data_IF_768347094613
#
_entry.id   IF_768347094613
#
_cell.length_a   1.000
_cell.length_b   1.000
_cell.length_c   1.000
_cell.angle_alpha   90.00
_cell.angle_beta   90.00
_cell.angle_gamma   90.00
#
_symmetry.space_group_name_H-M   'P 1'
#
loop_
_entity.id
_entity.type
_entity.pdbx_description
1 polymer ?
#
# COMPACT_ATOMS: atom_id res chain seq x y z
N UNK A 1 -10.47 70.98 21.03
CA UNK A 1 -9.22 70.61 21.70
C UNK A 1 -9.42 68.86 21.99
N UNK A 2 -10.30 69.18 23.03
CA UNK A 2 -10.24 67.90 23.79
C UNK A 2 -10.84 66.40 23.27
N UNK A 3 -11.85 66.91 21.80
CA UNK A 3 -12.79 65.83 21.02
C UNK A 3 -11.70 65.29 20.21
N UNK A 4 -11.40 65.79 19.82
CA UNK A 4 -9.76 65.63 19.00
C UNK A 4 -9.07 64.57 19.32
N UNK A 5 -8.54 64.79 20.74
CA UNK A 5 -7.95 63.54 21.14
C UNK A 5 -8.39 62.71 21.84
N UNK A 6 -9.91 62.00 22.15
CA UNK A 6 -10.53 61.34 21.99
C UNK A 6 -11.02 60.39 21.00
N UNK A 7 -11.19 61.23 19.81
CA UNK A 7 -11.09 60.57 18.53
C UNK A 7 -9.91 59.44 18.27
N UNK A 8 -8.90 60.73 18.08
CA UNK A 8 -7.44 59.51 17.74
C UNK A 8 -7.48 58.79 18.58
N UNK A 9 -7.33 58.70 19.99
CA UNK A 9 -7.34 57.38 20.74
C UNK A 9 -8.44 56.34 20.88
N UNK A 10 -9.35 56.44 20.51
CA UNK A 10 -10.11 55.33 19.49
C UNK A 10 -9.59 54.94 18.38
N UNK A 11 -9.15 55.80 17.31
CA UNK A 11 -8.57 55.04 16.04
C UNK A 11 -7.70 53.86 16.86
N UNK A 12 -6.69 54.53 17.38
CA UNK A 12 -5.54 54.53 18.26
C UNK A 12 -5.60 52.68 18.14
N UNK A 13 -6.37 52.36 19.30
CA UNK A 13 -6.97 51.63 20.38
C UNK A 13 -7.86 50.41 19.25
N UNK A 14 -8.25 50.93 18.43
CA UNK A 14 -9.08 50.43 17.23
C UNK A 14 -8.22 49.63 16.44
N UNK A 15 -7.06 50.26 16.11
CA UNK A 15 -5.92 50.26 15.01
C UNK A 15 -5.08 49.32 15.98
N UNK A 16 -4.96 49.01 16.91
CA UNK A 16 -4.56 48.03 17.77
C UNK A 16 -5.25 46.51 17.80
N UNK A 17 -6.24 46.85 18.23
CA UNK A 17 -7.69 45.76 18.13
C UNK A 17 -7.74 44.79 16.70
N UNK A 18 -7.57 45.67 15.46
CA UNK A 18 -7.52 45.17 14.42
C UNK A 18 -6.18 44.31 14.26
N UNK A 19 -5.01 44.76 14.49
CA UNK A 19 -3.28 44.23 14.33
C UNK A 19 -3.50 42.74 15.20
N UNK A 20 -4.34 42.61 16.40
CA UNK A 20 -4.00 41.77 17.16
C UNK A 20 -5.25 40.44 16.89
N UNK A 21 -6.24 41.25 16.42
CA UNK A 21 -7.38 40.09 15.78
C UNK A 21 -7.23 39.64 14.42
N UNK A 22 -7.04 40.44 13.33
CA UNK A 22 -6.48 40.28 12.39
C UNK A 22 -5.72 40.11 11.59
N UNK A 23 -4.40 40.59 12.05
CA UNK A 23 -2.63 39.52 11.65
C UNK A 23 -2.98 38.62 12.77
N UNK A 24 -2.84 37.69 11.99
CA UNK A 24 -2.40 36.37 11.96
C UNK A 24 -1.19 36.20 12.65
N UNK A 25 -0.45 36.26 13.87
CA UNK A 25 1.26 36.18 14.04
C UNK A 25 1.50 34.66 13.66
N UNK A 26 2.50 34.82 12.66
CA UNK A 26 2.90 33.43 12.10
C UNK A 26 3.51 33.20 13.01
N UNK A 27 3.17 32.38 14.22
CA UNK A 27 3.71 31.45 14.99
C UNK A 27 4.71 30.19 14.90
N UNK A 28 4.92 30.03 13.91
CA UNK A 28 6.01 29.13 12.94
C UNK A 28 7.47 29.43 13.49
N UNK A 29 7.92 30.78 13.41
CA UNK A 29 9.33 31.17 14.36
C UNK A 29 9.79 30.30 15.64
N UNK A 30 8.95 30.36 16.08
CA UNK A 30 8.98 30.40 18.18
C UNK A 30 9.81 28.71 18.14
N UNK A 31 9.22 28.17 16.98
CA UNK A 31 9.55 26.80 17.36
C UNK A 31 10.82 25.80 16.58
N UNK A 32 12.16 25.18 16.98
CA UNK A 32 12.70 24.77 16.70
C UNK A 32 12.95 23.14 16.04
N UNK A 33 12.29 22.76 15.26
CA UNK A 33 12.44 21.40 14.65
C UNK A 33 13.66 20.38 14.92
N UNK A 34 13.87 19.23 15.03
CA UNK A 34 15.18 18.08 14.78
C UNK A 34 14.79 17.13 13.99
N UNK A 35 15.39 16.70 13.14
CA UNK A 35 15.05 15.04 12.71
C UNK A 35 14.82 14.15 13.80
N UNK A 36 13.85 13.45 13.32
CA UNK A 36 14.03 11.96 14.13
C UNK A 36 15.04 11.05 13.60
N UNK A 37 15.53 10.03 14.05
CA UNK A 37 15.80 8.71 13.95
C UNK A 37 15.03 8.01 12.44
N UNK A 38 15.78 6.82 12.32
CA UNK A 38 14.99 6.16 11.46
C UNK A 38 13.29 6.05 11.51
N UNK A 39 12.53 6.09 9.97
CA UNK A 39 11.01 6.26 10.20
C UNK A 39 10.62 5.05 11.02
N UNK A 40 10.84 3.51 10.37
CA UNK A 40 10.77 2.26 11.04
C UNK A 40 11.57 1.78 12.02
N UNK A 41 11.70 1.24 13.28
CA UNK A 41 12.25 0.81 14.04
C UNK A 41 13.12 -0.87 12.98
N UNK A 42 14.14 -1.18 13.51
CA UNK A 42 14.48 -2.84 13.10
C UNK A 42 13.24 -3.47 13.29
N UNK A 43 12.53 -4.26 13.79
CA UNK A 43 11.58 -5.43 13.44
C UNK A 43 10.52 -4.56 12.05
N UNK A 44 10.34 -3.18 12.46
CA UNK A 44 9.23 -2.43 11.28
C UNK A 44 9.98 -2.57 9.96
N UNK A 45 11.54 -2.73 10.13
CA UNK A 45 11.68 -2.22 8.58
C UNK A 45 12.28 -3.66 8.16
N UNK A 46 12.78 -5.08 8.77
CA UNK A 46 12.71 -6.01 8.46
C UNK A 46 11.51 -7.07 7.65
N UNK A 47 10.85 -6.67 8.58
CA UNK A 47 8.78 -7.10 8.15
C UNK A 47 8.65 -6.31 6.98
N UNK A 48 8.91 -4.82 6.92
CA UNK A 48 8.44 -3.84 5.58
C UNK A 48 9.55 -5.02 3.81
N UNK A 49 10.83 -5.28 4.03
CA UNK A 49 11.61 -5.77 3.39
C UNK A 49 11.25 -7.37 3.00
N UNK A 50 10.78 -8.14 4.05
CA UNK A 50 9.67 -9.36 3.80
C UNK A 50 8.28 -9.00 2.90
N UNK A 51 7.88 -7.83 3.29
CA UNK A 51 6.26 -7.53 2.25
C UNK A 51 6.87 -7.08 1.21
N UNK A 52 7.62 -6.18 1.03
CA UNK A 52 8.19 -6.02 -0.34
C UNK A 52 8.60 -7.34 -1.44
N UNK A 53 9.47 -7.85 -0.38
CA UNK A 53 9.32 -8.71 -1.07
C UNK A 53 8.13 -10.37 -1.46
N UNK A 54 7.38 -10.04 -0.89
CA UNK A 54 6.78 -10.76 -0.75
C UNK A 54 4.87 -10.07 -1.88
N UNK A 55 5.34 -8.59 -1.77
CA UNK A 55 4.45 -8.30 -2.89
C UNK A 55 5.21 -8.10 -4.33
N UNK A 56 6.37 -8.15 -4.62
CA UNK A 56 7.32 -8.00 -5.59
C UNK A 56 7.10 -6.62 -6.47
N UNK A 57 6.38 -6.95 -7.68
CA UNK A 57 5.97 -5.79 -8.37
C UNK A 57 4.59 -5.73 -9.07
N UNK A 58 3.72 -6.33 -7.96
CA UNK A 58 2.21 -6.54 -7.89
C UNK A 58 1.83 -5.69 -7.06
N UNK A 59 2.37 -4.61 -6.00
CA UNK A 59 1.92 -3.99 -5.01
C UNK A 59 2.73 -2.88 -4.99
N UNK A 60 2.66 -1.70 -4.11
CA UNK A 60 3.17 -0.96 -3.74
C UNK A 60 2.65 -1.09 -1.89
N UNK A 61 4.17 -0.86 -1.25
CA UNK A 61 3.84 -0.96 0.37
C UNK A 61 4.24 0.21 0.61
N UNK A 62 3.56 1.04 1.43
CA UNK A 62 3.68 2.38 2.29
C UNK A 62 3.27 2.13 3.90
N UNK A 63 4.57 2.45 4.28
CA UNK A 63 4.74 2.33 5.91
C UNK A 63 4.12 4.03 6.48
N UNK A 64 3.63 3.90 7.57
CA UNK A 64 3.39 4.16 8.69
C UNK A 64 2.40 5.25 7.98
N UNK A 65 1.61 5.04 7.19
CA UNK A 65 0.21 6.15 6.57
C UNK A 65 -0.35 6.48 7.33
N UNK A 66 -0.93 7.58 7.68
CA UNK A 66 -1.61 8.33 8.86
C UNK A 66 -3.01 7.54 8.31
N UNK A 67 -4.19 7.50 8.72
CA UNK A 67 -5.45 7.41 8.81
C UNK A 67 -6.38 7.55 8.04
N UNK A 68 -6.16 9.00 8.26
CA UNK A 68 -6.62 10.53 7.20
C UNK A 68 -6.66 10.26 6.05
N UNK A 69 -5.16 9.49 5.24
CA UNK A 69 -5.00 9.78 4.09
C UNK A 69 -5.72 8.54 3.41
N UNK A 70 -6.17 7.56 4.09
CA UNK A 70 -6.52 6.17 3.71
C UNK A 70 -8.25 6.22 3.89
N UNK A 71 -9.07 6.84 4.82
CA UNK A 71 -10.23 6.95 4.73
C UNK A 71 -10.31 8.52 5.51
N UNK A 72 -12.00 8.09 5.46
CA UNK A 72 -12.38 9.65 5.48
C UNK A 72 -13.90 9.11 6.45
N UNK A 73 -14.40 9.83 7.66
CA UNK A 73 -15.78 9.92 8.09
C UNK A 73 -16.94 9.82 6.89
N UNK A 74 -17.52 8.66 7.20
CA UNK A 74 -18.80 8.85 6.32
C UNK A 74 -19.66 10.28 6.39
N UNK A 75 -19.92 10.99 4.92
CA UNK A 75 -20.51 11.62 4.81
C UNK A 75 -22.08 11.93 5.43
N UNK A 76 -22.44 10.69 6.32
CA UNK A 76 -23.80 10.98 6.52
C UNK A 76 -23.50 11.83 8.11
N UNK A 77 -22.70 11.60 8.50
CA UNK A 77 -22.43 12.23 9.63
C UNK A 77 -22.35 13.80 9.50
N UNK A 78 -22.94 14.46 11.02
CA UNK A 78 -23.15 15.88 10.88
C UNK A 78 -21.49 16.72 11.24
N UNK A 79 -21.55 17.60 11.60
CA UNK A 79 -20.23 18.51 11.41
C UNK A 79 -19.16 18.18 12.53
N UNK A 80 -19.84 18.31 13.40
CA UNK A 80 -19.39 17.64 15.12
C UNK A 80 -18.58 16.39 15.28
N UNK A 81 -19.92 15.72 14.66
CA UNK A 81 -19.89 13.96 14.66
C UNK A 81 -18.26 13.99 13.69
N UNK A 82 -18.04 14.05 12.25
CA UNK A 82 -17.05 14.20 11.47
C UNK A 82 -16.18 14.84 12.01
N UNK A 83 -15.83 16.38 12.57
CA UNK A 83 -14.35 16.73 13.18
C UNK A 83 -14.19 15.57 14.25
N UNK A 84 -15.17 15.23 15.07
CA UNK A 84 -14.08 13.91 16.38
C UNK A 84 -14.12 12.72 15.82
N UNK A 85 -14.69 12.16 14.75
CA UNK A 85 -14.10 11.23 14.20
C UNK A 85 -13.16 11.36 13.06
N UNK A 86 -12.32 12.38 12.44
CA UNK A 86 -11.96 12.52 11.64
C UNK A 86 -10.36 13.26 12.21
N UNK A 87 -10.71 13.52 13.99
CA UNK A 87 -9.57 14.04 14.55
C UNK A 87 -9.08 13.00 15.00
N UNK A 88 -9.82 11.39 15.37
CA UNK A 88 -9.20 10.41 15.85
C UNK A 88 -8.34 9.83 15.13
N UNK A 89 -8.63 9.38 13.34
CA UNK A 89 -7.78 8.74 12.44
C UNK A 89 -6.67 9.72 12.33
N UNK A 90 -6.96 11.13 12.24
CA UNK A 90 -5.80 11.94 11.82
C UNK A 90 -4.64 12.24 13.05
N UNK A 91 -5.00 11.34 14.16
CA UNK A 91 -3.82 11.09 15.39
C UNK A 91 -3.44 9.29 15.11
N UNK A 92 -3.67 8.88 14.67
CA UNK A 92 -3.59 7.34 13.81
C UNK A 92 -3.25 6.90 12.63
N UNK A 93 -1.99 6.13 12.66
CA UNK A 93 -1.53 5.08 11.51
C UNK A 93 -1.76 4.10 11.31
N UNK A 94 -1.91 3.25 10.02
CA UNK A 94 -1.42 2.23 10.15
C UNK A 94 0.12 1.92 9.77
N UNK A 95 0.35 0.62 10.09
CA UNK A 95 1.72 0.31 10.06
C UNK A 95 2.02 -0.06 8.81
N UNK A 96 1.10 -0.46 7.60
CA UNK A 96 1.39 -1.16 6.58
C UNK A 96 0.25 -0.67 5.92
N UNK A 97 0.45 -0.15 4.59
CA UNK A 97 -0.63 -0.26 3.67
C UNK A 97 0.03 -0.89 2.26
N UNK A 98 -0.72 -1.98 1.68
CA UNK A 98 -0.64 -2.09 0.40
C UNK A 98 -1.44 -1.69 -0.69
N UNK A 99 -1.24 -1.30 -1.69
CA UNK A 99 -1.72 -0.31 -3.14
C UNK A 99 -1.65 -0.84 -4.21
N UNK A 100 -2.57 -0.93 -5.22
CA UNK A 100 -2.64 -1.56 -6.70
C UNK A 100 -1.07 -0.77 -6.85
N UNK A 101 -0.53 -0.98 -8.18
CA UNK A 101 1.06 -0.40 -7.85
C UNK A 101 0.85 0.78 -8.94
N UNK A 102 -0.23 0.93 -9.72
CA UNK A 102 -0.71 1.75 -10.83
C UNK A 102 -1.72 3.13 -10.47
N UNK A 103 -2.66 2.96 -9.30
CA UNK A 103 -3.42 3.76 -8.63
C UNK A 103 -3.39 4.23 -7.60
N UNK A 104 -2.48 3.41 -7.21
CA UNK A 104 -2.23 3.67 -5.63
C UNK A 104 -3.42 3.61 -4.35
N UNK A 105 -4.40 2.97 -5.09
CA UNK A 105 -5.73 2.31 -4.50
C UNK A 105 -5.48 1.28 -3.06
N UNK A 106 -5.97 1.91 -2.14
CA UNK A 106 -5.77 0.87 -0.76
C UNK A 106 -6.11 -0.98 -1.22
N UNK A 107 -5.14 -1.52 -1.09
CA UNK A 107 -6.26 -2.77 -1.19
C UNK A 107 -5.91 -3.72 0.05
N UNK A 108 -4.79 -3.54 0.53
CA UNK A 108 -5.22 -4.37 2.07
C UNK A 108 -4.25 -3.69 3.45
N UNK A 109 -4.32 -3.51 4.40
CA UNK A 109 -3.93 -2.79 5.98
C UNK A 109 -3.15 -4.25 6.72
N UNK A 110 -2.15 -3.96 6.66
CA UNK A 110 -1.03 -4.74 7.52
C UNK A 110 -0.98 -3.62 8.78
N UNK A 111 -1.62 -4.56 9.95
CA UNK A 111 -0.77 -4.19 11.32
C UNK A 111 -0.04 -5.25 12.05
N UNK A 112 1.55 -4.40 12.10
CA UNK A 112 2.66 -5.38 13.22
C UNK A 112 2.43 -5.60 14.09
N UNK A 113 2.52 -6.73 14.67
CA UNK A 113 1.82 -7.06 16.33
C UNK A 113 3.30 -7.59 16.78
N UNK A 114 3.48 -7.14 17.92
CA UNK A 114 4.86 -8.00 18.66
C UNK A 114 4.30 -8.79 20.06
N UNK A 115 3.26 -9.18 19.89
CA UNK A 115 2.80 -10.21 20.54
C UNK A 115 2.63 -9.67 22.35
N UNK A 116 3.22 -8.26 22.29
CA UNK A 116 3.72 -7.41 23.68
C UNK A 116 2.07 -7.46 23.88
N UNK A 117 1.88 -7.75 25.51
CA UNK A 117 0.55 -7.33 26.44
C UNK A 117 0.10 -5.41 26.38
N UNK A 118 -0.93 -5.24 26.07
CA UNK A 118 -1.75 -4.52 25.12
C UNK A 118 -1.90 -3.40 26.92
N UNK A 119 -1.73 -2.30 26.72
CA UNK A 119 -2.07 -1.39 28.00
C UNK A 119 -3.48 -0.49 27.18
N UNK A 120 -4.57 0.21 27.84
CA UNK A 120 -5.10 0.49 27.58
C UNK A 120 -5.71 1.25 26.14
N UNK A 121 -4.23 1.99 26.38
CA UNK A 121 -4.89 2.65 25.12
C UNK A 121 -4.05 2.00 23.61
N UNK A 122 -3.16 1.19 23.75
CA UNK A 122 -3.12 0.18 22.76
C UNK A 122 -4.47 -0.47 22.50
N UNK A 123 -5.42 -0.73 23.23
CA UNK A 123 -6.78 -1.51 23.26
C UNK A 123 -7.16 -0.72 22.48
N UNK A 124 -7.51 0.50 22.84
CA UNK A 124 -8.36 1.37 22.27
C UNK A 124 -8.04 2.08 20.66
N UNK A 125 -6.85 1.66 20.59
CA UNK A 125 -6.20 1.74 18.83
C UNK A 125 -6.54 0.61 18.12
N UNK A 126 -6.61 -0.11 18.49
CA UNK A 126 -6.75 -1.77 17.62
C UNK A 126 -7.81 -2.05 17.36
N UNK A 127 -9.11 -1.29 18.53
CA UNK A 127 -10.33 -1.11 18.47
C UNK A 127 -10.89 -0.33 17.12
N UNK A 128 -9.91 0.61 17.62
CA UNK A 128 -10.62 1.81 16.58
C UNK A 128 -9.85 1.06 15.13
N UNK A 129 -9.12 0.86 14.90
CA UNK A 129 -8.36 0.22 13.65
C UNK A 129 -9.46 -0.86 12.99
N UNK A 130 -9.37 -1.68 13.87
CA UNK A 130 -10.35 -2.80 13.40
C UNK A 130 -12.14 -2.30 12.71
N UNK A 131 -12.09 -1.19 13.88
CA UNK A 131 -13.37 -0.32 13.35
C UNK A 131 -13.72 0.64 12.26
N UNK A 132 -12.39 0.93 12.18
CA UNK A 132 -11.91 1.69 10.82
C UNK A 132 -12.07 0.80 9.42
N UNK A 133 -11.30 0.00 9.58
CA UNK A 133 -11.05 -0.97 8.46
C UNK A 133 -12.31 -1.90 8.03
N UNK A 134 -13.37 -2.08 9.00
CA UNK A 134 -14.33 -2.57 8.53
C UNK A 134 -15.85 -1.51 8.18
N UNK A 135 -15.75 -0.60 8.52
CA UNK A 135 -16.66 -0.05 8.01
C UNK A 135 -16.30 1.08 6.95
N UNK A 136 -15.08 0.55 6.40
CA UNK A 136 -14.63 1.51 4.93
C UNK A 136 -14.40 0.18 4.12
N UNK A 137 -14.52 -0.77 4.51
CA UNK A 137 -14.40 -2.19 3.56
C UNK A 137 -13.20 -2.70 3.01
N UNK A 138 -11.85 -1.95 3.88
CA UNK A 138 -10.82 -2.51 3.88
C UNK A 138 -10.05 -3.92 3.97
N UNK A 139 -9.58 -4.76 3.79
CA UNK A 139 -8.86 -6.04 4.45
C UNK A 139 -8.04 -5.46 5.07
N UNK A 140 -7.94 -6.08 6.89
CA UNK A 140 -6.91 -5.96 7.25
C UNK A 140 -6.31 -7.48 7.49
N UNK A 141 -4.85 -7.06 7.92
CA UNK A 141 -4.45 -8.33 8.29
C UNK A 141 -3.27 -8.24 9.48
N UNK A 142 -4.20 -8.71 10.68
CA UNK A 142 -2.90 -9.12 11.85
C UNK A 142 -1.77 -9.33 11.51
N UNK A 143 -0.12 -9.17 10.97
CA UNK A 143 0.78 -9.98 11.61
C UNK A 143 1.94 -9.90 11.95
N UNK A 144 2.65 -11.52 12.88
CA UNK A 144 3.25 -10.74 13.88
C UNK A 144 4.53 -11.13 13.22
N UNK A 145 5.87 -11.18 14.04
CA UNK A 145 7.00 -10.42 13.23
C UNK A 145 7.76 -11.72 12.83
N UNK A 146 7.21 -13.03 13.29
CA UNK A 146 7.98 -14.36 12.89
C UNK A 146 7.50 -13.95 11.32
N UNK A 147 6.12 -13.71 10.76
CA UNK A 147 6.05 -13.65 9.49
C UNK A 147 7.09 -12.79 8.39
N UNK A 148 7.68 -12.09 8.95
CA UNK A 148 8.59 -11.62 8.47
C UNK A 148 9.94 -12.33 8.08
N UNK A 149 10.42 -13.44 8.40
CA UNK A 149 10.85 -14.82 7.89
C UNK A 149 9.84 -16.00 7.35
N UNK A 150 8.86 -15.56 6.71
CA UNK A 150 7.69 -16.35 6.35
C UNK A 150 7.48 -15.87 5.00
N UNK A 151 8.09 -15.11 3.69
CA UNK A 151 7.54 -14.01 2.65
C UNK A 151 6.51 -15.44 1.97
N UNK A 152 6.98 -16.75 1.62
CA UNK A 152 5.43 -17.63 0.70
C UNK A 152 4.59 -17.30 1.60
N UNK A 153 4.43 -17.20 2.79
CA UNK A 153 3.21 -17.42 3.83
C UNK A 153 2.42 -15.84 3.76
N UNK A 154 3.30 -14.64 3.86
CA UNK A 154 2.99 -13.16 3.69
C UNK A 154 2.36 -13.58 1.99
N UNK A 155 3.00 -13.80 0.97
CA UNK A 155 2.80 -13.82 -0.02
C UNK A 155 1.13 -14.46 -0.65
N UNK A 156 0.95 -15.68 0.00
CA UNK A 156 -0.09 -16.56 -0.25
C UNK A 156 -1.84 -15.80 1.13
N UNK A 157 -0.99 -15.10 1.93
CA UNK A 157 -2.35 -14.17 2.29
C UNK A 157 -2.61 -13.15 1.80
N UNK A 158 -1.51 -12.13 1.20
CA UNK A 158 -1.38 -11.81 0.57
C UNK A 158 -2.20 -11.31 -0.92
N UNK A 159 -1.81 -12.57 -2.14
CA UNK A 159 -2.60 -12.79 -2.83
C UNK A 159 -4.02 -12.70 -3.02
N UNK A 160 -4.97 -13.09 -2.19
CA UNK A 160 -6.43 -12.81 -2.37
C UNK A 160 -6.60 -11.37 -2.46
N UNK A 161 -6.03 -10.51 -1.78
CA UNK A 161 -6.30 -9.20 -1.90
C UNK A 161 -5.45 -7.71 -2.78
N UNK A 162 -4.37 -8.22 -3.00
CA UNK A 162 -3.88 -8.35 -4.64
C UNK A 162 -3.67 -8.82 -5.54
N UNK A 163 -3.92 -8.71 -6.71
CA UNK A 163 -4.16 -9.72 -7.77
C UNK A 163 -2.24 -10.28 -8.36
N UNK A 164 -2.07 -11.29 -7.07
CA UNK A 164 -0.35 -11.58 -7.34
C UNK A 164 -0.89 -12.63 -8.61
N UNK A 165 -1.81 -12.87 -8.48
CA UNK A 165 -1.72 -14.23 -9.80
C UNK A 165 -1.30 -13.37 -10.95
N UNK A 166 -0.21 -13.53 -11.45
CA UNK A 166 0.70 -12.95 -12.06
C UNK A 166 -0.08 -14.68 -13.13
N UNK A 167 -0.54 -14.11 -14.62
CA UNK A 167 0.08 -14.52 -15.42
C UNK A 167 0.71 -13.72 -16.24
N UNK A 168 2.19 -13.18 -16.35
CA UNK A 168 3.39 -13.01 -17.23
C UNK A 168 2.83 -14.36 -18.17
N UNK A 169 1.82 -13.71 -19.29
CA UNK A 169 1.62 -14.37 -20.76
C UNK A 169 2.70 -14.67 -21.17
N UNK A 170 3.75 -15.53 -20.90
CA UNK A 170 5.12 -16.00 -21.44
C UNK A 170 4.97 -15.93 -23.03
N UNK A 171 4.74 -14.81 -23.93
CA UNK A 171 4.50 -14.08 -24.99
C UNK A 171 6.01 -15.14 -25.69
N UNK A 172 5.66 -15.95 -26.31
CA UNK A 172 6.75 -16.72 -26.98
C UNK A 172 6.42 -16.60 -28.54
N UNK A 173 7.37 -16.16 -29.81
CA UNK A 173 7.39 -16.15 -30.99
C UNK A 173 7.37 -17.25 -31.56
N UNK A 174 6.88 -18.02 -32.44
CA UNK A 174 6.94 -19.23 -33.08
C UNK A 174 8.52 -18.96 -33.92
N UNK A 175 9.13 -20.15 -33.51
CA UNK A 175 11.06 -19.99 -33.98
C UNK A 175 10.74 -20.60 -35.36
N UNK A 176 9.67 -20.71 -36.30
CA UNK A 176 9.44 -20.97 -37.53
C UNK A 176 8.64 -19.81 -38.32
N UNK A 177 8.09 -18.52 -37.72
CA UNK A 177 7.17 -17.52 -38.82
C UNK A 177 7.18 -16.40 -38.27
N UNK A 178 7.89 -16.53 -36.47
CA UNK A 178 8.01 -15.04 -36.01
C UNK A 178 6.90 -15.18 -35.23
N UNK A 179 5.22 -15.59 -35.71
CA UNK A 179 3.96 -15.02 -35.12
C UNK A 179 3.83 -15.39 -33.77
N UNK A 180 3.08 -14.68 -32.94
CA UNK A 180 3.35 -15.43 -30.93
C UNK A 180 2.31 -16.30 -30.87
N UNK A 181 2.60 -17.04 -30.29
CA UNK A 181 2.73 -18.53 -29.83
C UNK A 181 1.18 -18.44 -28.58
N UNK A 182 0.40 -19.12 -29.01
CA UNK A 182 -1.25 -19.22 -28.00
C UNK A 182 -1.34 -21.30 -27.57
N UNK A 183 -1.22 -20.70 -25.96
CA UNK A 183 -1.46 -21.95 -25.12
C UNK A 183 -2.91 -22.82 -25.53
N UNK A 184 -2.13 -24.32 -26.03
CA UNK A 184 -3.64 -25.01 -26.33
C UNK A 184 -3.61 -25.95 -24.98
N UNK A 185 -4.17 -26.85 -24.70
CA UNK A 185 -5.10 -28.27 -23.81
C UNK A 185 -5.05 -29.21 -24.86
N UNK A 186 -4.61 -30.57 -24.46
CA UNK A 186 -4.63 -31.30 -25.23
C UNK A 186 -6.04 -31.88 -24.87
N UNK A 187 -7.17 -32.01 -25.49
CA UNK A 187 -7.95 -32.59 -25.49
C UNK A 187 -8.62 -34.46 -25.62
N UNK A 188 -7.35 -34.68 -26.12
CA UNK A 188 -7.46 -36.25 -26.65
C UNK A 188 -6.07 -36.61 -26.51
N UNK A 189 -5.76 -38.11 -26.63
CA UNK A 189 -4.82 -38.67 -26.44
C UNK A 189 -3.96 -39.04 -25.25
N UNK A 190 -3.03 -39.52 -25.22
CA UNK A 190 -1.78 -39.76 -23.75
C UNK A 190 -1.97 -39.00 -23.13
N UNK A 191 -1.16 -37.83 -23.90
CA UNK A 191 -1.55 -36.57 -23.80
C UNK A 191 -2.31 -35.16 -22.78
N UNK A 192 -3.42 -35.79 -22.69
CA UNK A 192 -5.01 -35.18 -22.61
C UNK A 192 -4.79 -34.46 -21.04
N UNK A 193 -5.07 -33.10 -20.81
CA UNK A 193 -4.99 -32.78 -19.96
C UNK A 193 -3.43 -31.59 -19.93
N UNK A 194 -2.60 -32.06 -20.41
CA UNK A 194 -1.44 -30.97 -20.64
C UNK A 194 -1.34 -29.85 -21.59
N UNK A 195 -0.38 -29.03 -21.34
CA UNK A 195 -0.67 -27.62 -22.18
C UNK A 195 0.68 -27.85 -22.94
N UNK A 196 0.73 -27.40 -24.21
CA UNK A 196 1.42 -27.11 -25.18
C UNK A 196 1.47 -25.56 -25.66
N UNK A 197 1.96 -24.84 -26.38
CA UNK A 197 2.22 -23.54 -27.25
C UNK A 197 1.69 -23.79 -28.52
N UNK A 198 1.11 -23.53 -29.57
CA UNK A 198 0.46 -23.12 -30.77
C UNK A 198 0.81 -22.21 -31.44
N UNK A 199 1.30 -22.23 -32.48
CA UNK A 199 1.33 -20.81 -33.50
C UNK A 199 0.12 -20.26 -33.45
N UNK A 200 -0.24 -18.94 -33.31
CA UNK A 200 -1.63 -18.48 -33.53
C UNK A 200 -1.93 -18.46 -35.32
N UNK A 201 -1.03 -18.36 -35.97
CA UNK A 201 -1.08 -18.56 -37.36
C UNK A 201 -1.81 -20.05 -38.16
N UNK A 202 -2.21 -21.06 -37.28
CA UNK A 202 -3.18 -22.32 -37.59
C UNK A 202 -4.10 -21.69 -38.49
N UNK A 203 -4.11 -22.53 -39.85
CA UNK A 203 -3.77 -23.93 -40.39
C UNK A 203 -2.39 -23.49 -40.88
N UNK A 204 -2.27 -22.14 -41.26
CA UNK A 204 -0.74 -21.80 -42.42
C UNK A 204 0.49 -22.30 -41.81
N UNK A 205 0.77 -21.98 -40.07
CA UNK A 205 1.86 -22.59 -39.83
C UNK A 205 1.58 -23.70 -38.29
N UNK A 206 1.83 -24.87 -38.85
CA UNK A 206 1.49 -25.92 -37.59
C UNK A 206 2.63 -25.87 -36.35
N UNK A 207 3.27 -25.26 -36.51
CA UNK A 207 4.26 -25.46 -35.13
C UNK A 207 3.85 -25.03 -33.89
N UNK A 208 4.42 -26.42 -33.09
CA UNK A 208 4.07 -26.72 -31.72
C UNK A 208 5.20 -26.65 -31.01
N UNK A 209 4.86 -26.16 -29.46
CA UNK A 209 5.99 -26.41 -28.54
C UNK A 209 5.72 -26.80 -27.30
N UNK A 210 6.64 -27.90 -26.42
CA UNK A 210 5.71 -28.50 -25.59
C UNK A 210 5.88 -27.10 -23.95
N UNK A 211 4.62 -27.13 -23.04
CA UNK A 211 4.64 -26.14 -22.00
C UNK A 211 6.06 -26.20 -20.63
N UNK A 212 6.28 -27.71 -21.31
CA UNK A 212 7.44 -27.87 -19.88
C UNK A 212 8.86 -27.82 -20.29
N UNK A 213 9.47 -27.23 -20.21
CA UNK A 213 10.72 -26.56 -20.36
C UNK A 213 11.71 -26.74 -19.06
N UNK A 214 12.02 -28.31 -18.76
CA UNK A 214 13.00 -28.54 -18.49
C UNK A 214 14.48 -28.19 -18.76
N UNK A 215 14.65 -26.92 -17.89
CA UNK A 215 15.76 -26.31 -18.17
C UNK A 215 16.78 -27.45 -17.88
N UNK A 216 17.24 -28.18 -19.30
CA UNK A 216 18.37 -28.56 -19.19
C UNK A 216 19.23 -27.35 -19.24
N UNK A 217 20.32 -27.53 -17.80
CA UNK A 217 21.33 -26.71 -18.17
C UNK A 217 22.43 -27.27 -18.86
N UNK A 218 22.67 -26.55 -19.67
CA UNK A 218 24.25 -27.22 -20.91
C UNK A 218 25.37 -26.72 -20.44
N UNK A 219 25.94 -28.11 -19.81
CA UNK A 219 27.07 -28.24 -18.78
C UNK A 219 28.34 -27.80 -19.65
N UNK A 220 28.85 -26.85 -20.29
CA UNK A 220 29.57 -26.66 -21.32
C UNK A 220 30.44 -25.82 -20.37
N UNK A 221 31.47 -26.88 -19.53
CA UNK A 221 32.83 -26.83 -18.92
C UNK A 221 33.86 -27.60 -20.58
N UNK A 222 34.05 -26.97 -21.08
CA UNK A 222 35.17 -27.39 -22.18
C UNK A 222 36.25 -26.05 -21.70
N UNK A 223 36.94 -26.77 -21.04
CA UNK A 223 38.60 -26.43 -21.60
C UNK A 223 39.08 -25.43 -22.21
N UNK A 224 39.64 -24.46 -21.83
CA UNK A 224 41.02 -23.54 -22.59
C UNK A 224 41.41 -23.20 -20.72
#
# INVERSE_FOLDING_TARGET
>A
MTNIFIIVALLVIFFIFIQKYVIKHDDTKDYSYKRKSALLNASESTFYNALKSAVGDHAVVLAKVCMSNVVSPSAKLNKKQWFIANSRIAKSYFDFVVCDPRTFEPRVIIELDNGKELYKGKVEREKLLIHVCKSASIPLIGANIKYSYQVSKLRRLLAAHIDLIETDKEVRFCKKCGSPMIIKIASQGDFKGRRFFTCSRQPHCTYTENYNVVYEFDDDNQEF
#
